data_IF_654761406624
#
_entry.id   IF_654761406624
#
_cell.length_a   1.000
_cell.length_b   1.000
_cell.length_c   1.000
_cell.angle_alpha   90.00
_cell.angle_beta   90.00
_cell.angle_gamma   90.00
#
_symmetry.space_group_name_H-M   'P 1'
#
loop_
_entity.id
_entity.type
_entity.pdbx_description
1 polymer ?
#
# COMPACT_ATOMS: atom_id res chain seq x y z
N UNK A 1 -13.84 -16.91 -32.88
CA UNK A 1 -12.88 -17.63 -33.12
C UNK A 1 -12.42 -18.45 -31.77
N UNK A 2 -12.19 -19.30 -31.30
CA UNK A 2 -11.69 -19.32 -29.93
C UNK A 2 -10.63 -20.65 -30.46
N UNK A 3 -9.88 -20.24 -30.84
CA UNK A 3 -8.31 -21.03 -30.98
C UNK A 3 -7.98 -21.63 -29.76
N UNK A 4 -8.61 -23.21 -29.70
CA UNK A 4 -8.10 -24.08 -28.74
C UNK A 4 -6.61 -24.45 -28.77
N UNK A 5 -5.64 -24.08 -28.61
CA UNK A 5 -4.44 -24.52 -28.90
C UNK A 5 -4.31 -25.97 -27.60
N UNK A 6 -4.25 -27.12 -28.68
CA UNK A 6 -4.79 -28.64 -28.12
C UNK A 6 -2.97 -29.01 -28.64
N UNK A 7 -1.80 -27.73 -28.14
CA UNK A 7 -0.70 -28.13 -28.39
C UNK A 7 0.07 -28.71 -26.94
N UNK A 8 -1.02 -28.95 -25.65
CA UNK A 8 -0.66 -28.93 -24.43
C UNK A 8 0.81 -29.64 -24.10
N UNK A 9 2.28 -28.81 -24.10
CA UNK A 9 3.06 -29.19 -23.42
C UNK A 9 2.63 -29.89 -22.24
N UNK A 10 3.44 -30.77 -21.32
CA UNK A 10 2.92 -31.31 -20.50
C UNK A 10 3.60 -30.40 -19.01
N UNK A 11 2.52 -29.59 -18.20
CA UNK A 11 2.78 -28.71 -17.49
C UNK A 11 3.49 -29.31 -16.60
N UNK A 12 4.66 -28.89 -16.63
CA UNK A 12 5.50 -29.20 -15.27
C UNK A 12 5.33 -28.46 -13.45
N UNK A 13 4.69 -29.04 -13.12
CA UNK A 13 4.62 -28.63 -11.75
C UNK A 13 5.83 -28.52 -11.00
N UNK A 14 6.31 -27.08 -10.93
CA UNK A 14 7.61 -26.37 -9.81
C UNK A 14 7.67 -26.33 -8.44
N UNK A 15 6.11 -26.18 -8.26
CA UNK A 15 6.19 -26.14 -6.75
C UNK A 15 4.29 -25.99 -6.89
N UNK A 16 3.79 -26.49 -5.59
CA UNK A 16 2.64 -26.56 -5.01
C UNK A 16 2.76 -25.79 -3.30
N UNK A 17 1.84 -24.84 -3.40
CA UNK A 17 1.34 -24.03 -1.90
C UNK A 17 0.02 -23.95 -1.61
N UNK A 18 -0.33 -23.46 -0.92
CA UNK A 18 -1.64 -23.34 -0.04
C UNK A 18 -1.63 -21.57 0.44
N UNK A 19 -0.30 -21.36 0.72
CA UNK A 19 -0.54 -19.79 1.85
C UNK A 19 0.87 -18.93 0.79
N UNK A 20 0.64 -17.76 1.27
CA UNK A 20 1.06 -16.93 0.71
C UNK A 20 2.65 -17.20 1.02
N UNK A 21 3.33 -17.45 2.12
CA UNK A 21 4.61 -17.83 2.56
C UNK A 21 5.37 -18.78 1.39
N UNK A 22 4.20 -19.86 0.91
CA UNK A 22 4.68 -20.59 0.16
C UNK A 22 5.24 -20.05 -1.64
N UNK A 23 3.89 -19.62 -1.78
CA UNK A 23 4.23 -18.58 -3.07
C UNK A 23 5.45 -17.93 -3.26
N UNK A 24 5.81 -17.23 -1.91
CA UNK A 24 7.33 -16.07 -1.72
C UNK A 24 8.09 -17.13 -1.44
N UNK A 25 7.87 -18.33 -1.21
CA UNK A 25 9.58 -19.76 -1.44
C UNK A 25 9.79 -19.98 -2.83
N UNK A 26 8.33 -20.24 -3.32
CA UNK A 26 8.72 -21.03 -4.75
C UNK A 26 8.91 -19.92 -5.49
N UNK A 27 8.84 -18.53 -5.44
CA UNK A 27 9.56 -17.18 -6.43
C UNK A 27 11.02 -17.12 -5.97
N UNK A 28 11.14 -17.30 -4.28
CA UNK A 28 12.54 -17.34 -4.19
C UNK A 28 13.63 -18.76 -4.65
N UNK A 29 13.31 -19.88 -4.95
CA UNK A 29 13.71 -21.05 -5.13
C UNK A 29 13.98 -20.86 -6.53
N UNK A 30 12.81 -20.41 -7.25
CA UNK A 30 13.04 -20.68 -9.05
C UNK A 30 13.96 -19.24 -9.20
N UNK A 31 14.45 -17.96 -8.36
CA UNK A 31 14.92 -17.48 -8.70
C UNK A 31 16.89 -17.96 -8.84
N UNK A 32 16.67 -18.69 -7.50
CA UNK A 32 18.04 -19.46 -7.24
C UNK A 32 18.45 -20.44 -8.21
N UNK A 33 17.29 -21.00 -8.47
CA UNK A 33 17.99 -22.17 -9.43
C UNK A 33 17.95 -21.46 -11.04
N UNK A 34 17.88 -20.15 -11.09
CA UNK A 34 18.44 -19.38 -12.69
C UNK A 34 19.24 -18.61 -12.29
N UNK A 35 19.72 -18.81 -10.64
CA UNK A 35 21.21 -18.25 -10.54
C UNK A 35 21.42 -16.54 -10.52
N UNK A 36 19.89 -16.17 -10.40
CA UNK A 36 19.38 -14.55 -10.41
C UNK A 36 19.68 -14.01 -8.89
N UNK A 37 20.36 -12.74 -8.82
CA UNK A 37 20.44 -11.89 -7.30
C UNK A 37 19.04 -11.23 -7.22
N UNK A 38 19.05 -10.97 -6.62
CA UNK A 38 17.20 -9.96 -5.96
C UNK A 38 17.23 -9.40 -7.03
N UNK A 39 18.79 -7.91 -7.05
CA UNK A 39 18.47 -6.82 -7.98
C UNK A 39 18.30 -7.22 -9.45
N UNK A 40 19.39 -8.25 -9.79
CA UNK A 40 19.03 -8.89 -11.21
C UNK A 40 17.35 -9.32 -11.61
N UNK A 41 16.94 -9.78 -10.44
CA UNK A 41 15.42 -10.13 -11.02
C UNK A 41 14.41 -8.53 -10.80
N UNK A 42 14.63 -7.67 -9.90
CA UNK A 42 13.74 -6.09 -10.10
C UNK A 42 14.37 -5.25 -11.61
N UNK A 43 15.67 -6.18 -11.66
CA UNK A 43 15.95 -5.45 -13.10
C UNK A 43 15.23 -6.10 -14.16
N UNK A 44 15.20 -7.51 -14.34
CA UNK A 44 14.49 -7.84 -15.16
C UNK A 44 13.35 -7.85 -15.51
N UNK A 45 12.03 -8.15 -14.00
CA UNK A 45 11.20 -7.82 -14.22
C UNK A 45 10.86 -6.19 -14.03
N UNK A 46 11.73 -5.37 -14.65
CA UNK A 46 11.13 -3.65 -14.31
C UNK A 46 10.92 -3.38 -13.23
N UNK A 47 11.26 -3.96 -12.07
CA UNK A 47 10.35 -3.36 -10.81
C UNK A 47 11.80 -2.22 -10.25
N UNK A 48 11.29 -1.46 -9.02
CA UNK A 48 12.14 -0.57 -8.40
C UNK A 48 13.12 -1.46 -7.33
N UNK A 49 14.70 -1.25 -7.75
CA UNK A 49 15.56 -1.95 -7.25
C UNK A 49 15.07 -2.09 -5.94
N UNK A 50 15.41 -3.29 -5.32
CA UNK A 50 15.44 -4.05 -3.73
C UNK A 50 14.21 -3.97 -3.36
N UNK A 51 12.84 -3.94 -4.67
CA UNK A 51 11.85 -4.73 -4.42
C UNK A 51 11.39 -5.79 -3.87
N UNK A 52 12.11 -6.90 -4.71
CA UNK A 52 12.40 -8.73 -4.51
C UNK A 52 12.84 -8.57 -3.12
N UNK A 53 13.78 -8.01 -2.83
CA UNK A 53 14.66 -8.33 -1.39
C UNK A 53 13.36 -7.71 -0.31
N UNK A 54 12.58 -6.97 -0.27
CA UNK A 54 11.81 -6.41 0.52
C UNK A 54 10.46 -7.38 0.82
N UNK A 55 10.17 -8.26 -0.26
CA UNK A 55 9.22 -9.37 -0.82
C UNK A 55 9.83 -10.51 0.09
N UNK A 56 10.92 -10.77 -0.06
CA UNK A 56 11.56 -12.09 0.45
C UNK A 56 12.08 -11.94 2.06
N UNK A 57 12.02 -10.54 2.64
CA UNK A 57 11.93 -9.94 3.45
C UNK A 57 11.48 -11.20 4.76
N UNK A 58 10.18 -10.99 4.33
CA UNK A 58 9.12 -11.91 5.07
C UNK A 58 9.43 -13.14 5.75
N UNK A 59 10.37 -13.94 5.02
CA UNK A 59 10.84 -15.36 4.98
C UNK A 59 11.88 -15.42 6.10
N UNK A 60 12.88 -14.43 6.09
CA UNK A 60 14.08 -14.16 7.07
C UNK A 60 13.78 -13.50 8.25
N UNK A 61 12.68 -12.56 8.26
CA UNK A 61 12.55 -12.09 9.46
C UNK A 61 10.71 -11.16 9.08
N UNK A 62 9.60 -12.31 9.87
CA UNK A 62 8.55 -12.53 9.77
C UNK A 62 7.99 -10.67 10.14
N UNK A 63 8.51 -10.05 11.71
CA UNK A 63 8.67 -8.60 11.60
C UNK A 63 8.87 -7.63 11.04
N UNK A 64 9.70 -8.04 10.02
CA UNK A 64 10.59 -6.93 9.22
C UNK A 64 9.51 -5.60 9.20
N UNK A 65 9.95 -4.67 9.45
CA UNK A 65 9.01 -3.33 9.08
C UNK A 65 9.23 -2.73 7.75
N UNK A 66 10.01 -3.74 7.29
CA UNK A 66 9.76 -3.46 5.39
C UNK A 66 9.66 -3.93 4.68
N UNK A 67 9.02 -5.27 5.20
CA UNK A 67 8.61 -6.58 4.44
C UNK A 67 7.78 -6.05 3.65
N UNK A 68 6.83 -6.63 2.25
CA UNK A 68 6.23 -6.09 1.26
C UNK A 68 5.48 -7.23 1.06
N UNK A 69 3.96 -7.34 0.82
CA UNK A 69 3.15 -8.39 -0.28
C UNK A 69 3.65 -7.90 -1.31
N UNK A 70 3.26 -8.97 -2.06
CA UNK A 70 3.35 -8.86 -3.96
C UNK A 70 2.35 -8.03 -4.21
N UNK A 71 2.05 -7.05 -4.88
CA UNK A 71 0.88 -6.35 -5.60
C UNK A 71 0.69 -7.07 -6.63
N UNK A 72 -0.79 -6.57 -7.21
CA UNK A 72 -1.32 -7.02 -8.82
C UNK A 72 -0.71 -6.46 -10.01
N UNK A 73 0.53 -5.17 -9.88
CA UNK A 73 1.01 -5.20 -10.97
C UNK A 73 2.49 -5.90 -10.62
N UNK A 74 2.78 -5.72 -9.75
CA UNK A 74 4.44 -7.18 -9.63
C UNK A 74 4.19 -8.67 -9.92
N UNK A 75 2.87 -9.05 -9.49
CA UNK A 75 2.77 -10.21 -9.31
C UNK A 75 2.96 -10.84 -10.67
N UNK A 76 2.44 -10.30 -11.69
CA UNK A 76 2.24 -10.55 -13.31
C UNK A 76 4.12 -10.38 -14.05
N UNK A 77 4.16 -9.59 -13.32
CA UNK A 77 6.08 -8.81 -14.01
C UNK A 77 7.34 -9.88 -13.61
N UNK A 78 6.90 -10.38 -11.69
CA UNK A 78 7.97 -11.26 -11.39
C UNK A 78 7.67 -12.46 -12.08
N UNK A 79 6.11 -13.41 -12.48
CA UNK A 79 6.38 -14.44 -12.78
C UNK A 79 6.87 -14.56 -14.34
N UNK A 80 6.41 -13.39 -14.91
CA UNK A 80 6.64 -13.21 -16.40
C UNK A 80 8.22 -13.43 -16.57
N UNK A 81 9.23 -12.66 -15.59
CA UNK A 81 10.44 -12.58 -15.55
C UNK A 81 11.39 -13.88 -15.21
N UNK A 82 10.74 -14.59 -14.36
CA UNK A 82 11.03 -16.37 -13.47
C UNK A 82 10.58 -17.24 -14.56
N UNK A 83 9.84 -16.99 -15.29
CA UNK A 83 9.41 -17.49 -16.64
C UNK A 83 8.38 -18.94 -16.03
N UNK A 84 7.40 -18.59 -15.22
CA UNK A 84 6.46 -18.66 -14.47
C UNK A 84 4.94 -18.67 -14.76
N UNK A 85 4.13 -19.98 -14.37
CA UNK A 85 3.24 -19.40 -14.45
C UNK A 85 2.11 -19.78 -12.87
N UNK A 86 1.11 -19.30 -12.67
CA UNK A 86 0.22 -20.09 -12.28
C UNK A 86 -1.05 -21.01 -12.56
N UNK A 87 -1.58 -21.80 -11.62
CA UNK A 87 -2.30 -22.44 -11.49
C UNK A 87 -3.37 -22.89 -10.63
N UNK A 88 -4.54 -22.63 -10.39
CA UNK A 88 -5.14 -22.54 -9.78
C UNK A 88 -5.93 -24.41 -9.47
N UNK A 89 -5.55 -24.73 -8.50
CA UNK A 89 -6.27 -26.39 -8.00
C UNK A 89 -7.11 -26.44 -7.32
N UNK A 90 -7.92 -27.53 -7.21
CA UNK A 90 -9.29 -28.24 -6.07
C UNK A 90 -8.90 -28.11 -4.95
N UNK A 91 -8.81 -27.36 -4.07
CA UNK A 91 -8.68 -27.56 -2.69
C UNK A 91 -9.57 -27.96 -1.90
N UNK A 92 -9.53 -28.02 -0.42
CA UNK A 92 -10.88 -28.12 0.41
C UNK A 92 -10.79 -26.83 1.35
N UNK A 93 -11.88 -26.81 1.17
CA UNK A 93 -12.10 -25.28 2.18
C UNK A 93 -11.71 -25.10 3.42
N UNK A 94 -10.35 -23.99 3.34
CA UNK A 94 -9.53 -23.90 4.55
C UNK A 94 -9.48 -22.66 4.64
N UNK A 95 -10.08 -21.44 4.99
CA UNK A 95 -10.10 -20.09 5.34
C UNK A 95 -10.81 -20.40 6.25
N UNK A 96 -9.62 -19.71 8.16
CA UNK A 96 -9.65 -19.28 8.88
C UNK A 96 -9.15 -17.69 8.39
N UNK A 97 -10.08 -16.70 7.66
CA UNK A 97 -9.28 -15.04 7.54
C UNK A 97 -9.43 -14.80 9.29
N UNK A 98 -7.86 -15.09 9.96
CA UNK A 98 -7.81 -14.09 10.46
C UNK A 98 -7.76 -12.84 10.86
N UNK A 99 -9.02 -12.05 11.09
CA UNK A 99 -8.87 -10.74 10.92
C UNK A 99 -7.64 -10.05 11.35
N UNK A 100 -6.37 -9.29 10.57
CA UNK A 100 -5.44 -8.65 10.32
C UNK A 100 -5.78 -7.57 11.54
N UNK A 101 -5.17 -7.60 12.43
CA UNK A 101 -5.20 -6.26 13.45
C UNK A 101 -4.77 -5.23 13.01
N UNK A 102 -5.67 -3.82 12.97
CA UNK A 102 -5.47 -2.70 12.28
C UNK A 102 -4.24 -1.98 13.23
N UNK A 103 -3.25 -2.81 13.27
CA UNK A 103 -1.46 -2.41 13.28
C UNK A 103 -1.42 -0.18 13.10
N UNK A 104 -2.25 -0.54 11.37
CA UNK A 104 -1.69 0.52 11.37
C UNK A 104 -2.55 1.70 11.70
N UNK A 105 -3.95 1.83 12.18
CA UNK A 105 -4.37 2.74 12.74
C UNK A 105 -3.68 3.34 13.87
N UNK A 106 -3.07 2.60 15.05
CA UNK A 106 -2.60 2.91 16.06
C UNK A 106 -1.38 3.23 16.52
N UNK A 107 -0.66 3.12 15.22
CA UNK A 107 0.87 3.85 14.54
C UNK A 107 0.25 4.85 14.15
N UNK A 108 -0.75 5.22 13.17
CA UNK A 108 -0.90 6.49 12.34
C UNK A 108 -1.42 7.44 13.66
N UNK A 109 -1.91 6.86 14.77
CA UNK A 109 -1.98 7.65 15.98
C UNK A 109 -0.82 8.07 17.06
N UNK A 110 -0.06 7.39 16.83
CA UNK A 110 1.02 7.57 17.69
C UNK A 110 2.12 8.47 16.29
N UNK A 111 2.23 8.58 15.58
CA UNK A 111 2.59 9.53 14.61
C UNK A 111 1.87 10.93 14.75
N UNK A 112 0.61 10.70 14.65
CA UNK A 112 -0.14 12.24 14.85
C UNK A 112 0.48 13.03 16.28
N UNK A 113 0.05 11.99 17.39
CA UNK A 113 0.58 12.59 18.66
C UNK A 113 2.30 13.11 18.70
N UNK A 114 2.89 11.97 18.05
CA UNK A 114 4.34 13.20 18.08
C UNK A 114 4.68 14.32 17.14
N UNK A 115 3.94 14.31 16.02
CA UNK A 115 3.72 15.40 15.36
C UNK A 115 3.27 16.89 15.68
N UNK A 116 2.04 16.74 16.80
CA UNK A 116 1.64 17.43 17.50
C UNK A 116 2.46 18.13 18.33
N UNK A 117 3.41 16.98 19.67
CA UNK A 117 3.91 17.78 20.25
C UNK A 117 5.45 18.40 19.69
N UNK A 118 5.72 17.68 19.11
CA UNK A 118 6.52 18.37 17.67
C UNK A 118 6.54 20.18 17.17
N UNK A 119 5.34 20.00 16.53
CA UNK A 119 4.17 21.27 16.62
C UNK A 119 4.44 22.77 17.16
N UNK A 120 3.85 21.81 18.56
CA UNK A 120 3.68 22.71 20.17
C UNK A 120 5.31 22.69 20.53
N UNK A 121 5.90 22.06 20.59
CA UNK A 121 7.39 22.65 20.71
C UNK A 121 8.11 24.04 19.96
N UNK A 122 7.67 23.53 19.14
CA UNK A 122 8.36 24.78 17.58
C UNK A 122 7.67 26.07 17.83
N UNK A 123 6.29 26.05 18.07
CA UNK A 123 5.60 27.41 18.48
C UNK A 123 5.54 27.60 19.39
N UNK A 124 6.21 27.40 21.00
CA UNK A 124 6.56 27.71 21.78
C UNK A 124 7.98 28.26 21.87
N UNK A 125 8.73 27.77 21.29
CA UNK A 125 10.23 28.59 20.72
C UNK A 125 10.03 29.72 19.75
N UNK A 126 8.97 29.24 18.96
CA UNK A 126 9.06 31.20 18.21
C UNK A 126 8.41 31.92 19.21
N UNK A 127 6.84 31.35 19.79
CA UNK A 127 6.50 32.49 20.59
C UNK A 127 7.16 32.66 21.64
N UNK A 128 8.64 32.24 22.44
CA UNK A 128 9.42 33.30 23.10
C UNK A 128 10.35 34.49 22.74
N UNK A 129 10.65 33.54 21.18
CA UNK A 129 11.30 34.74 20.48
C UNK A 129 10.07 36.16 19.57
N UNK A 130 9.23 35.93 19.94
CA UNK A 130 7.83 37.00 19.49
C UNK A 130 8.08 38.29 20.60
N UNK A 131 7.82 39.47 20.12
CA UNK A 131 7.30 40.55 20.50
C UNK A 131 5.48 40.52 20.61
N UNK A 132 4.77 40.97 22.13
CA UNK A 132 3.81 41.44 21.82
C UNK A 132 2.87 41.53 20.57
N UNK A 133 3.34 42.22 20.24
CA UNK A 133 3.01 43.05 18.46
C UNK A 133 2.96 42.02 17.56
N UNK A 134 4.43 41.56 17.80
CA UNK A 134 3.94 40.14 16.62
C UNK A 134 3.04 39.36 16.94
N UNK A 135 3.23 38.55 18.13
CA UNK A 135 2.15 37.61 18.61
C UNK A 135 0.64 37.91 18.20
N UNK A 136 0.38 39.38 18.94
CA UNK A 136 -0.74 39.68 17.87
C UNK A 136 -1.42 39.82 16.33
N UNK A 137 -0.39 40.32 15.76
CA UNK A 137 -0.37 39.87 14.48
C UNK A 137 -0.56 38.42 13.69
N UNK A 138 0.26 37.35 14.85
CA UNK A 138 -0.13 36.24 14.12
C UNK A 138 -1.07 35.44 14.69
N UNK A 139 -1.95 36.28 15.76
CA UNK A 139 -3.40 35.27 16.10
C UNK A 139 -3.91 35.82 15.29
N UNK A 140 -3.84 37.47 14.94
CA UNK A 140 -4.95 37.92 13.52
C UNK A 140 -4.71 37.09 12.73
N UNK A 141 -3.99 36.45 11.83
CA UNK A 141 -3.65 36.21 11.01
C UNK A 141 -4.15 34.41 10.81
N UNK A 142 -4.39 33.71 11.83
CA UNK A 142 -4.65 32.51 12.05
C UNK A 142 -5.85 32.50 12.70
N UNK A 143 -6.75 33.63 12.76
CA UNK A 143 -7.74 33.57 13.08
C UNK A 143 -8.68 34.44 11.66
N UNK A 144 -8.28 34.84 10.46
CA UNK A 144 -8.37 35.15 9.63
C UNK A 144 -8.68 33.65 8.80
N UNK A 145 -7.67 32.66 9.00
CA UNK A 145 -7.33 31.55 8.21
C UNK A 145 -8.33 31.45 8.46
N UNK A 146 -8.99 30.97 9.85
CA UNK A 146 -9.68 29.76 10.53
C UNK A 146 -11.13 30.37 10.01
N UNK A 147 -11.66 31.42 9.45
CA UNK A 147 -12.59 31.95 9.46
C UNK A 147 -12.70 31.92 7.34
N UNK A 148 -11.57 32.25 7.24
CA UNK A 148 -11.89 31.55 5.36
C UNK A 148 -12.21 30.16 5.37
N UNK A 149 -11.47 29.08 6.12
CA UNK A 149 -11.65 27.61 5.99
C UNK A 149 -13.50 27.60 6.28
N UNK A 150 -13.97 28.42 7.44
CA UNK A 150 -15.03 27.95 7.75
C UNK A 150 -16.03 28.44 6.72
N UNK A 151 -15.70 29.44 6.25
CA UNK A 151 -16.70 30.15 5.17
C UNK A 151 -16.69 29.45 3.84
N UNK A 152 -15.88 28.76 3.51
CA UNK A 152 -15.11 27.91 2.17
C UNK A 152 -15.96 26.71 2.56
N UNK A 153 -16.17 26.24 3.69
CA UNK A 153 -16.84 24.76 4.13
C UNK A 153 -17.86 25.07 4.06
N UNK A 154 -18.72 26.57 4.35
CA UNK A 154 -20.28 26.66 4.61
C UNK A 154 -20.39 27.05 3.01
N UNK A 155 -19.60 27.10 1.72
CA UNK A 155 -20.48 27.47 0.89
C UNK A 155 -20.33 26.50 -0.19
N UNK A 156 -19.34 25.49 0.47
CA UNK A 156 -19.51 24.07 -0.47
C UNK A 156 -20.69 23.32 0.32
N UNK A 157 -21.05 23.49 1.13
CA UNK A 157 -22.32 22.98 1.70
C UNK A 157 -23.77 23.43 1.08
N UNK A 158 -23.65 24.62 0.83
CA UNK A 158 -24.66 25.52 0.40
C UNK A 158 -25.07 25.28 -1.29
N UNK A 159 -23.76 24.82 -2.07
CA UNK A 159 -23.71 24.32 -3.33
C UNK A 159 -23.83 22.99 -3.73
N UNK A 160 -25.03 22.05 -3.26
CA UNK A 160 -25.45 20.51 -2.94
C UNK A 160 -26.84 20.97 -3.40
N UNK A 161 -27.34 21.15 -4.80
CA UNK A 161 -28.67 20.82 -5.42
C UNK A 161 -28.88 19.33 -4.84
N UNK A 162 -30.47 19.58 -4.87
CA UNK A 162 -31.25 17.97 -5.24
C UNK A 162 -30.82 18.08 -6.42
N UNK A 163 -30.77 16.88 -6.79
CA UNK A 163 -30.50 16.11 -8.36
C UNK A 163 -30.92 14.65 -8.38
N UNK A 164 -31.52 14.04 -8.10
CA UNK A 164 -32.41 12.82 -8.57
C UNK A 164 -33.54 13.77 -8.78
N UNK A 165 -34.02 13.39 -10.05
CA UNK A 165 -35.15 13.13 -10.73
C UNK A 165 -35.97 11.88 -11.22
N UNK A 166 -36.55 11.03 -10.07
CA UNK A 166 -37.56 10.18 -10.49
C UNK A 166 -36.97 9.65 -11.91
N UNK A 167 -37.02 8.01 -11.47
CA UNK A 167 -36.89 6.80 -12.02
C UNK A 167 -39.50 6.91 -12.30
N UNK A 168 -39.19 7.30 -13.52
CA UNK A 168 -40.87 6.48 -14.31
C UNK A 168 -40.93 7.19 -15.81
N UNK A 169 -41.11 6.57 -16.58
CA UNK A 169 -41.76 6.26 -17.97
C UNK A 169 -41.28 5.10 -18.52
N UNK A 170 -42.05 4.38 -18.38
CA UNK A 170 -42.72 3.38 -19.25
C UNK A 170 -41.61 2.52 -20.37
#
# INVERSE_FOLDING_TARGET
MTQHRDDAKPIKVLAAFADYEGLVRAIRERRSALGLSQLALDDLAGLPSGYTAKIEAMLTNPQAANARAIGRESLPLLLGALGLQMGLMPGGARHRHQPQEDKGVEAMLEIKKSLSERGRKGWLRQRSRMTEKQYRKHQQKAARARWAKHRRAKRQRTVKPDAEPDSASI
#
